data_IF_153644801309
#
_entry.id   IF_153644801309
#
_cell.length_a   1.000
_cell.length_b   1.000
_cell.length_c   1.000
_cell.angle_alpha   90.00
_cell.angle_beta   90.00
_cell.angle_gamma   90.00
#
_symmetry.space_group_name_H-M   'P 1'
#
loop_
_entity.id
_entity.type
_entity.pdbx_description
1 polymer ?
#
# COMPACT_ATOMS: atom_id res chain seq x y z
N UNK A 1 -59.68 -27.87 -5.86
CA UNK A 1 -59.60 -27.42 -4.73
C UNK A 1 -58.03 -27.96 -4.20
N UNK A 2 -57.87 -26.85 -3.50
CA UNK A 2 -56.58 -26.76 -3.10
C UNK A 2 -54.82 -27.86 -3.93
N UNK A 3 -53.85 -27.08 -4.17
CA UNK A 3 -53.41 -26.27 -3.80
C UNK A 3 -52.60 -26.98 -2.80
N UNK A 4 -51.19 -27.86 -2.92
CA UNK A 4 -50.04 -27.89 -2.26
C UNK A 4 -48.93 -27.69 -3.15
N UNK A 5 -47.97 -26.39 -2.68
CA UNK A 5 -47.05 -25.83 -2.70
C UNK A 5 -45.74 -26.52 -3.09
N UNK A 6 -45.52 -26.32 -4.32
CA UNK A 6 -43.96 -26.77 -4.96
C UNK A 6 -43.39 -25.91 -4.42
N UNK A 7 -43.16 -25.21 -3.26
CA UNK A 7 -42.41 -23.67 -2.65
C UNK A 7 -40.99 -24.51 -2.39
N UNK A 8 -40.12 -24.54 -3.01
CA UNK A 8 -38.72 -25.06 -2.44
C UNK A 8 -37.68 -24.88 -2.94
N UNK A 9 -37.85 -24.59 -4.44
CA UNK A 9 -36.75 -23.95 -5.46
C UNK A 9 -36.21 -22.72 -5.11
N UNK A 10 -34.92 -22.45 -4.79
CA UNK A 10 -33.94 -21.44 -4.87
C UNK A 10 -33.93 -20.75 -3.89
N UNK A 11 -33.98 -20.87 -2.10
CA UNK A 11 -33.29 -20.13 -1.00
C UNK A 11 -31.94 -20.18 -0.81
N UNK A 12 -30.95 -20.84 -1.92
CA UNK A 12 -29.38 -20.96 -1.40
C UNK A 12 -28.50 -20.11 -2.51
N UNK A 13 -29.19 -19.80 -3.81
CA UNK A 13 -28.02 -19.77 -5.01
C UNK A 13 -28.34 -18.00 -5.30
N UNK A 14 -28.74 -16.85 -4.54
CA UNK A 14 -28.03 -15.87 -4.90
C UNK A 14 -27.29 -15.19 -3.31
N UNK A 15 -25.98 -16.03 -3.48
CA UNK A 15 -24.65 -15.19 -3.22
C UNK A 15 -24.99 -14.10 -4.14
N UNK A 16 -24.86 -12.47 -3.08
CA UNK A 16 -25.25 -11.60 -4.11
C UNK A 16 -23.38 -11.39 -4.02
N UNK A 17 -23.72 -11.30 -5.53
CA UNK A 17 -22.23 -10.86 -6.19
C UNK A 17 -22.76 -8.90 -5.61
N UNK A 18 -23.07 -9.14 -4.85
CA UNK A 18 -22.60 -7.47 -4.72
C UNK A 18 -21.47 -6.36 -6.02
N UNK A 19 -21.78 -6.25 -7.18
CA UNK A 19 -21.09 -5.32 -8.07
C UNK A 19 -20.41 -4.05 -7.13
N UNK A 20 -20.89 -3.64 -6.42
CA UNK A 20 -20.81 -1.96 -5.92
C UNK A 20 -20.03 -1.95 -4.72
N UNK A 21 -20.13 -3.20 -4.14
CA UNK A 21 -19.40 -3.80 -2.54
C UNK A 21 -17.60 -4.42 -3.29
N UNK A 22 -17.58 -5.24 -4.95
CA UNK A 22 -16.69 -5.15 -5.02
C UNK A 22 -15.61 -4.30 -5.70
N UNK A 23 -16.34 -3.22 -6.39
CA UNK A 23 -15.82 -2.11 -6.81
C UNK A 23 -15.12 -1.29 -6.06
N UNK A 24 -16.36 -0.93 -4.64
CA UNK A 24 -15.66 -0.37 -3.39
C UNK A 24 -14.46 -1.08 -3.05
N UNK A 25 -14.25 -2.48 -2.88
CA UNK A 25 -12.95 -3.15 -2.36
C UNK A 25 -11.75 -2.90 -3.22
N UNK A 26 -11.98 -2.80 -4.71
CA UNK A 26 -10.73 -2.75 -5.55
C UNK A 26 -10.28 -1.89 -5.40
N UNK A 27 -11.32 -0.13 -5.50
CA UNK A 27 -10.83 0.94 -5.62
C UNK A 27 -10.05 1.31 -4.29
N UNK A 28 -10.57 0.56 -3.21
CA UNK A 28 -9.61 0.69 -1.83
C UNK A 28 -8.24 0.32 -1.50
N UNK A 29 -8.31 -1.27 -2.66
CA UNK A 29 -6.85 -1.60 -2.88
C UNK A 29 -6.14 -0.96 -3.68
N UNK A 30 -6.40 0.01 -4.59
CA UNK A 30 -6.17 0.54 -5.32
C UNK A 30 -5.41 1.70 -4.72
N UNK A 31 -6.23 2.47 -4.29
CA UNK A 31 -5.36 3.50 -2.98
C UNK A 31 -4.20 3.32 -2.49
N UNK A 32 -4.87 2.53 -1.46
CA UNK A 32 -3.99 2.16 -0.50
C UNK A 32 -2.16 1.69 -0.88
N UNK A 33 -2.23 0.99 -2.44
CA UNK A 33 -1.31 0.42 -3.24
C UNK A 33 -0.61 2.21 -3.59
N UNK A 34 -0.82 2.64 -4.19
CA UNK A 34 -0.52 4.03 -4.59
C UNK A 34 -0.05 4.49 -3.44
N UNK A 35 -0.83 5.15 -2.44
CA UNK A 35 0.08 5.58 -1.06
C UNK A 35 1.32 4.66 -0.99
N UNK A 36 1.06 3.40 -0.84
CA UNK A 36 2.06 3.31 -0.40
C UNK A 36 3.74 3.05 -1.48
N UNK A 37 3.59 3.15 -2.39
CA UNK A 37 4.08 3.53 -3.37
C UNK A 37 4.79 4.95 -3.68
N UNK A 38 3.71 5.87 -3.03
CA UNK A 38 4.52 7.14 -2.84
C UNK A 38 5.14 7.40 -2.04
N UNK A 39 4.82 6.79 -0.44
CA UNK A 39 5.76 6.66 0.63
C UNK A 39 7.22 6.47 -0.02
N UNK A 40 7.21 4.68 -0.74
CA UNK A 40 8.68 4.28 -0.74
C UNK A 40 9.29 5.68 -1.57
N UNK A 41 8.18 5.84 -2.63
CA UNK A 41 9.46 6.71 -3.44
C UNK A 41 9.37 8.48 -2.81
N UNK A 42 9.19 8.61 -2.01
CA UNK A 42 9.32 9.64 -0.81
C UNK A 42 10.59 9.47 -0.04
N UNK A 43 10.62 8.70 0.37
CA UNK A 43 12.14 7.69 1.07
C UNK A 43 13.01 7.66 0.37
N UNK A 44 12.65 7.16 -0.98
CA UNK A 44 13.99 6.81 -1.76
C UNK A 44 14.40 8.63 -2.14
N UNK A 45 13.84 9.72 -2.49
CA UNK A 45 13.81 10.61 -2.36
C UNK A 45 14.59 11.50 -1.10
N UNK A 46 14.38 11.03 -0.40
CA UNK A 46 14.87 11.82 1.25
C UNK A 46 16.18 11.29 1.56
N UNK A 47 16.34 9.83 1.22
CA UNK A 47 17.67 8.92 1.36
C UNK A 47 18.37 9.14 -0.13
N UNK A 48 18.09 9.66 -1.47
CA UNK A 48 19.06 10.42 -2.30
C UNK A 48 19.33 11.85 -1.70
N UNK A 49 18.59 12.53 -1.52
CA UNK A 49 18.88 14.06 -0.90
C UNK A 49 19.97 14.12 0.07
N UNK A 50 19.94 12.80 1.31
CA UNK A 50 20.47 12.95 2.34
C UNK A 50 21.95 12.43 1.69
N UNK A 51 22.32 11.57 1.04
CA UNK A 51 23.13 11.05 0.84
C UNK A 51 24.15 12.34 -0.84
N UNK A 52 23.28 13.69 -0.89
CA UNK A 52 23.66 14.27 -1.62
C UNK A 52 24.58 15.56 -0.79
N UNK A 53 23.94 15.69 0.40
CA UNK A 53 24.46 16.97 1.56
C UNK A 53 25.86 16.47 1.28
N UNK A 54 27.18 17.57 1.82
CA UNK A 54 28.73 17.69 1.96
C UNK A 54 28.73 17.37 3.23
N UNK A 55 29.76 16.68 4.06
CA UNK A 55 30.85 15.97 4.74
C UNK A 55 30.36 17.07 6.02
N UNK A 56 30.67 18.40 5.42
CA UNK A 56 30.44 19.39 6.74
C UNK A 56 28.98 19.39 6.76
N UNK A 57 27.79 19.42 6.06
CA UNK A 57 26.16 19.32 6.88
C UNK A 57 26.19 18.47 7.36
N UNK A 58 26.55 16.90 6.48
CA UNK A 58 26.69 15.80 7.61
C UNK A 58 27.01 15.73 8.95
N UNK A 59 28.17 16.40 9.19
CA UNK A 59 28.81 16.97 10.48
C UNK A 59 28.24 17.52 11.64
N UNK A 60 26.93 18.51 10.96
CA UNK A 60 26.22 19.41 11.83
C UNK A 60 25.28 18.96 11.89
N UNK A 61 24.73 17.70 11.39
CA UNK A 61 23.51 16.98 12.02
C UNK A 61 23.69 15.54 12.78
N UNK A 62 25.06 15.88 13.23
CA UNK A 62 25.75 14.91 13.80
C UNK A 62 25.25 13.16 13.06
N UNK A 63 25.66 13.11 11.98
CA UNK A 63 25.38 11.86 11.19
C UNK A 63 27.00 11.62 10.13
N UNK A 64 27.60 10.35 10.24
CA UNK A 64 28.30 10.16 9.13
C UNK A 64 27.93 9.73 8.04
N UNK A 65 28.82 9.91 7.14
CA UNK A 65 28.90 9.29 5.76
C UNK A 65 28.79 8.14 5.20
N UNK A 66 29.36 7.44 6.41
CA UNK A 66 29.65 5.72 6.53
C UNK A 66 27.76 5.74 6.73
N UNK A 67 27.20 5.91 7.44
CA UNK A 67 26.27 5.60 8.28
C UNK A 67 24.35 6.14 6.98
N UNK A 68 25.14 6.97 6.14
CA UNK A 68 24.16 7.95 4.69
C UNK A 68 24.28 6.77 3.83
N UNK A 69 25.26 6.05 3.67
CA UNK A 69 25.70 5.07 2.74
C UNK A 69 24.72 3.74 2.84
N UNK A 70 25.12 3.47 4.34
CA UNK A 70 24.64 2.33 4.34
C UNK A 70 23.28 2.07 4.48
N UNK A 71 22.34 3.45 4.63
CA UNK A 71 21.04 3.93 4.68
C UNK A 71 20.46 4.17 3.51
N UNK A 72 21.73 4.59 2.69
CA UNK A 72 21.39 4.73 0.73
C UNK A 72 21.00 3.33 0.36
N UNK A 73 21.91 2.40 0.72
CA UNK A 73 22.14 0.94 0.65
C UNK A 73 20.82 0.17 0.34
N UNK A 74 19.95 0.60 1.40
CA UNK A 74 18.81 -0.10 2.43
C UNK A 74 17.76 -0.67 0.90
N UNK A 75 17.36 -1.01 0.29
CA UNK A 75 16.24 -1.53 -0.55
C UNK A 75 14.75 -1.08 -0.56
N UNK A 76 13.89 -0.46 -1.21
CA UNK A 76 12.65 0.19 -0.73
C UNK A 76 11.87 -0.20 -0.30
N UNK A 77 11.98 -1.54 -0.05
CA UNK A 77 10.84 -1.92 0.89
C UNK A 77 11.28 -2.49 2.51
N UNK A 78 12.18 -1.79 2.71
CA UNK A 78 13.18 -2.32 4.06
C UNK A 78 13.41 -0.91 4.57
N UNK A 79 12.44 -0.63 5.94
CA UNK A 79 12.88 0.27 6.81
C UNK A 79 14.61 0.15 7.13
#
# INVERSE_FOLDING_TARGET
>A
MKVLLASGVGSHLVSSIDPIARLRWIARVIVTVFDTLAEWRERARQRRQLARLSDHMLSDIGISRADVLMEHAKPFWKE
#
